data_IF_702515169859
#
_entry.id   IF_702515169859
#
_cell.length_a   1.000
_cell.length_b   1.000
_cell.length_c   1.000
_cell.angle_alpha   90.00
_cell.angle_beta   90.00
_cell.angle_gamma   90.00
#
_symmetry.space_group_name_H-M   'P 1'
#
loop_
_entity.id
_entity.type
_entity.pdbx_description
1 polymer ?
#
# COMPACT_ATOMS: atom_id res chain seq x y z
N UNK A 1 13.97 4.53 19.94
CA UNK A 1 12.73 5.64 20.09
C UNK A 1 12.65 6.57 18.99
N UNK A 2 11.20 6.42 18.41
CA UNK A 2 11.28 7.14 17.19
C UNK A 2 11.09 9.22 17.94
N UNK A 3 10.14 9.48 19.04
CA UNK A 3 10.10 10.77 19.37
C UNK A 3 10.93 10.97 20.55
N UNK A 4 11.71 11.87 20.42
CA UNK A 4 12.53 12.81 21.26
C UNK A 4 11.62 13.52 22.57
N UNK A 5 10.54 14.63 22.07
CA UNK A 5 9.88 15.73 22.66
C UNK A 5 8.00 14.60 22.09
N UNK A 6 7.77 15.36 22.89
CA UNK A 6 5.78 14.89 23.56
C UNK A 6 5.17 15.90 22.39
N UNK A 7 4.46 15.02 21.17
CA UNK A 7 3.82 15.49 19.78
C UNK A 7 3.02 16.33 20.52
N UNK A 8 1.89 16.19 22.27
CA UNK A 8 0.83 17.20 22.24
C UNK A 8 1.35 18.82 23.02
N UNK A 9 2.78 18.06 23.85
CA UNK A 9 2.92 19.39 24.64
C UNK A 9 4.42 20.04 24.73
N UNK A 10 5.41 19.41 23.99
CA UNK A 10 6.78 19.37 23.44
C UNK A 10 7.64 19.38 24.72
N UNK A 11 7.18 18.69 25.44
CA UNK A 11 8.21 18.44 26.66
C UNK A 11 8.95 17.05 25.99
N UNK A 12 10.29 17.10 26.88
CA UNK A 12 11.21 16.05 27.03
C UNK A 12 10.58 14.94 27.21
N UNK A 13 10.42 13.62 26.20
CA UNK A 13 9.78 12.34 26.48
C UNK A 13 11.44 11.67 27.26
N UNK A 14 11.00 10.80 28.24
CA UNK A 14 11.43 10.11 29.24
C UNK A 14 11.18 8.75 28.92
N UNK A 15 12.15 7.16 29.18
CA UNK A 15 11.40 6.05 29.09
C UNK A 15 11.10 6.06 30.35
N UNK A 16 10.10 4.94 30.43
CA UNK A 16 9.37 4.29 31.60
C UNK A 16 8.68 3.13 31.18
N UNK A 17 8.78 2.20 32.20
CA UNK A 17 8.56 0.58 32.00
C UNK A 17 7.01 0.56 31.51
N UNK A 18 6.43 0.04 30.39
CA UNK A 18 4.80 0.20 29.93
C UNK A 18 4.51 -1.94 29.84
N UNK A 19 4.79 -2.33 30.96
CA UNK A 19 4.28 -3.70 30.99
C UNK A 19 5.48 -4.92 30.45
N UNK A 20 4.91 -5.27 29.74
CA UNK A 20 5.80 -6.66 28.88
C UNK A 20 6.60 -6.31 27.61
N UNK A 21 5.67 -4.33 27.01
CA UNK A 21 6.52 -3.76 25.54
C UNK A 21 7.93 -3.54 26.04
N UNK A 22 8.48 -3.41 28.16
CA UNK A 22 9.50 -2.37 28.25
C UNK A 22 9.56 -1.51 28.47
N UNK A 23 10.42 -0.26 27.69
CA UNK A 23 10.93 0.99 28.29
C UNK A 23 10.16 1.61 26.54
N UNK A 24 9.04 2.75 27.67
CA UNK A 24 8.72 3.00 25.63
C UNK A 24 8.57 4.72 26.71
N UNK A 25 8.73 5.47 25.34
CA UNK A 25 8.90 7.04 25.44
C UNK A 25 7.44 7.26 26.41
N UNK A 26 7.88 8.18 27.56
CA UNK A 26 6.61 8.59 28.62
C UNK A 26 6.58 10.12 28.64
N UNK A 27 5.60 11.31 28.46
CA UNK A 27 5.43 12.38 28.95
C UNK A 27 4.65 12.32 30.24
N UNK A 28 5.53 12.86 31.18
CA UNK A 28 5.15 13.38 32.19
C UNK A 28 4.23 14.66 32.30
N UNK A 29 4.29 15.35 32.23
CA UNK A 29 3.26 16.38 31.73
C UNK A 29 1.61 15.83 31.13
N UNK A 30 1.75 15.02 30.52
CA UNK A 30 0.89 14.65 29.92
C UNK A 30 0.19 13.10 30.36
N UNK A 31 1.05 12.50 31.20
CA UNK A 31 0.57 11.53 31.56
C UNK A 31 0.65 10.51 30.61
N UNK A 32 1.17 10.19 29.66
CA UNK A 32 1.04 9.40 28.50
C UNK A 32 2.43 8.55 27.72
N UNK A 33 2.14 7.50 27.31
CA UNK A 33 3.25 6.53 26.43
C UNK A 33 2.75 7.57 25.37
N UNK A 34 4.16 7.07 24.41
CA UNK A 34 4.19 7.28 23.14
C UNK A 34 4.55 5.97 22.42
N UNK A 35 4.29 5.20 21.78
CA UNK A 35 4.56 4.61 21.17
C UNK A 35 5.40 4.89 19.56
N UNK A 36 5.88 4.33 19.08
CA UNK A 36 6.53 4.09 17.80
C UNK A 36 5.50 4.73 16.74
N UNK A 37 5.09 4.91 16.16
CA UNK A 37 3.82 5.23 14.99
C UNK A 37 4.05 4.63 13.37
N UNK A 38 3.52 4.04 12.64
CA UNK A 38 3.88 3.87 11.59
C UNK A 38 2.79 4.00 10.80
N UNK A 39 2.90 4.36 9.35
CA UNK A 39 1.73 4.84 8.31
C UNK A 39 1.09 3.42 8.17
N UNK A 40 -0.23 4.17 7.56
CA UNK A 40 -1.10 2.67 7.10
C UNK A 40 -1.37 2.86 5.55
N UNK A 41 -1.15 2.04 4.85
CA UNK A 41 -1.51 2.40 3.57
C UNK A 41 -2.39 1.09 3.06
N UNK A 42 -2.88 1.41 1.78
CA UNK A 42 -3.52 0.05 0.86
C UNK A 42 -2.55 0.17 -0.28
N UNK A 43 -2.61 -1.21 -0.51
CA UNK A 43 -2.26 -1.90 -2.46
C UNK A 43 -3.33 -2.75 -2.87
N UNK A 44 -3.94 -2.20 -4.24
CA UNK A 44 -5.11 -3.01 -4.79
C UNK A 44 -4.11 -3.19 -6.11
N UNK A 45 -3.94 -4.83 -6.47
CA UNK A 45 -4.24 -5.36 -7.28
C UNK A 45 -5.76 -5.27 -8.38
N UNK A 46 -5.86 -4.61 -9.28
CA UNK A 46 -6.84 -4.54 -10.19
C UNK A 46 -6.81 -5.63 -11.30
N UNK A 47 -7.50 -6.70 -11.34
CA UNK A 47 -7.18 -7.48 -13.00
C UNK A 47 -8.38 -7.67 -13.52
N UNK A 48 -8.42 -8.25 -15.08
CA UNK A 48 -9.95 -8.13 -15.72
C UNK A 48 -9.56 -9.77 -16.20
N UNK A 49 -10.50 -9.97 -17.07
CA UNK A 49 -11.05 -11.16 -17.75
C UNK A 49 -10.03 -12.18 -18.66
N UNK A 50 -8.93 -10.52 -19.01
CA UNK A 50 -7.83 -11.53 -20.05
C UNK A 50 -6.35 -11.56 -19.06
N UNK A 51 -6.70 -11.73 -17.92
CA UNK A 51 -5.47 -11.96 -16.86
C UNK A 51 -4.37 -10.31 -17.19
N UNK A 52 -4.95 -9.45 -17.33
CA UNK A 52 -4.25 -8.24 -17.59
C UNK A 52 -4.46 -7.61 -15.93
N UNK A 53 -3.31 -7.04 -15.44
CA UNK A 53 -3.25 -6.09 -14.15
C UNK A 53 -3.06 -4.20 -14.52
N UNK A 54 -4.11 -3.68 -14.02
CA UNK A 54 -3.65 -2.21 -14.20
C UNK A 54 -2.23 -1.89 -13.45
N UNK A 55 -1.21 -1.22 -14.05
CA UNK A 55 0.14 -0.57 -13.51
C UNK A 55 -0.50 1.22 -13.95
N UNK A 56 0.22 1.50 -13.11
CA UNK A 56 0.58 2.92 -12.47
C UNK A 56 1.93 3.78 -13.14
N UNK A 57 1.81 5.00 -13.73
CA UNK A 57 3.05 5.61 -13.59
C UNK A 57 2.30 6.99 -12.67
N UNK A 58 3.66 7.13 -12.29
CA UNK A 58 3.26 8.65 -10.99
C UNK A 58 4.58 8.96 -10.76
N UNK A 59 4.93 10.05 -11.52
CA UNK A 59 6.08 10.25 -11.74
C UNK A 59 7.11 11.20 -10.35
N UNK A 60 6.26 11.53 -9.11
CA UNK A 60 7.03 11.59 -8.39
C UNK A 60 7.40 10.42 -7.27
N UNK A 61 6.88 9.20 -7.89
CA UNK A 61 7.28 7.91 -7.17
C UNK A 61 8.66 7.67 -8.60
N UNK A 62 8.31 7.17 -9.31
CA UNK A 62 9.50 7.16 -10.28
C UNK A 62 9.20 7.11 -11.50
N UNK A 63 9.54 7.35 -12.80
CA UNK A 63 9.68 7.65 -13.71
C UNK A 63 10.10 6.56 -14.68
N UNK A 64 10.83 5.93 -14.26
CA UNK A 64 10.81 4.26 -14.68
C UNK A 64 10.33 3.28 -14.85
N UNK A 65 10.30 2.97 -13.44
CA UNK A 65 9.05 1.81 -13.19
C UNK A 65 8.00 2.16 -12.64
N UNK A 66 6.58 0.89 -12.77
CA UNK A 66 5.53 1.37 -12.83
C UNK A 66 4.73 1.23 -11.03
N UNK A 67 4.08 1.04 -10.69
CA UNK A 67 3.27 0.54 -9.48
C UNK A 67 1.94 -0.50 -9.85
N UNK A 68 1.43 -0.47 -9.12
CA UNK A 68 -0.60 -0.32 -8.83
C UNK A 68 -0.80 0.61 -7.65
N UNK A 69 -1.93 0.57 -7.97
CA UNK A 69 -2.81 1.40 -6.92
C UNK A 69 -2.62 1.05 -5.27
N UNK A 70 -2.28 2.87 -4.97
CA UNK A 70 -2.10 2.46 -3.57
C UNK A 70 -2.19 4.04 -3.00
N UNK A 71 -2.56 3.81 -1.35
CA UNK A 71 -2.81 5.22 -0.99
C UNK A 71 -3.12 4.81 0.73
N UNK A 72 -2.63 5.90 1.30
CA UNK A 72 -2.72 6.26 2.98
C UNK A 72 -4.45 5.57 3.14
N UNK A 73 -4.44 5.27 4.32
CA UNK A 73 -5.83 5.00 5.26
C UNK A 73 -5.61 6.33 6.13
N UNK A 74 -6.99 6.78 5.51
CA UNK A 74 -7.45 8.27 6.15
C UNK A 74 -8.07 7.70 7.53
N UNK A 75 -7.89 9.14 8.32
CA UNK A 75 -8.67 8.81 9.67
C UNK A 75 -10.22 8.53 9.53
N UNK A 76 -10.62 7.38 10.41
CA UNK A 76 -12.14 6.99 10.23
C UNK A 76 -11.61 5.87 9.19
N UNK A 77 -11.37 5.70 8.22
CA UNK A 77 -11.42 4.55 6.98
C UNK A 77 -10.85 3.20 7.96
N UNK A 78 -11.43 2.37 7.35
CA UNK A 78 -10.69 1.22 7.39
C UNK A 78 -9.69 0.69 6.17
N UNK A 79 -9.04 -0.46 6.15
CA UNK A 79 -8.33 -0.26 4.76
C UNK A 79 -9.25 -0.88 3.85
N UNK A 80 -10.15 -1.83 3.89
CA UNK A 80 -11.48 -2.09 2.56
C UNK A 80 -11.68 -0.36 2.26
N UNK A 81 -12.61 0.07 2.97
CA UNK A 81 -13.03 1.56 2.54
C UNK A 81 -11.62 2.26 1.71
N UNK A 82 -10.62 2.25 2.22
CA UNK A 82 -9.62 2.97 1.51
C UNK A 82 -9.10 2.77 -0.14
N UNK A 83 -9.21 0.95 0.31
CA UNK A 83 -9.18 0.49 -0.95
C UNK A 83 -10.03 0.59 -2.22
N UNK A 84 -11.08 0.33 -2.05
CA UNK A 84 -12.40 0.89 -2.98
C UNK A 84 -12.44 2.54 -3.34
N UNK A 85 -12.29 4.12 -2.52
CA UNK A 85 -11.65 4.92 -2.63
C UNK A 85 -10.47 4.96 -3.36
N UNK A 86 -9.35 4.58 -3.24
CA UNK A 86 -8.12 4.66 -3.72
C UNK A 86 -8.27 4.31 -5.63
N UNK A 87 -8.93 2.72 -5.97
CA UNK A 87 -8.77 2.81 -7.03
C UNK A 87 -10.30 3.37 -8.10
N UNK A 88 -11.26 3.87 -7.20
CA UNK A 88 -12.69 4.70 -7.82
C UNK A 88 -11.78 6.14 -7.87
N UNK A 89 -11.03 6.63 -7.18
CA UNK A 89 -9.66 8.03 -7.31
C UNK A 89 -9.75 7.97 -8.83
N UNK A 90 -8.05 6.87 -8.55
CA UNK A 90 -7.12 7.20 -9.34
C UNK A 90 -6.91 6.32 -10.57
N UNK A 91 -8.45 5.50 -10.67
CA UNK A 91 -8.69 4.52 -12.06
C UNK A 91 -9.79 4.92 -12.51
N UNK A 92 -10.82 5.30 -11.63
CA UNK A 92 -12.39 5.96 -12.03
C UNK A 92 -13.00 4.45 -12.10
N UNK A 93 -12.46 3.37 -11.39
CA UNK A 93 -13.12 1.52 -11.49
C UNK A 93 -13.97 1.87 -10.35
N UNK A 94 -15.45 1.31 -10.08
CA UNK A 94 -15.73 1.03 -9.01
C UNK A 94 -16.08 -0.77 -8.73
N UNK A 95 -15.16 -0.98 -7.87
CA UNK A 95 -14.91 -2.37 -7.65
C UNK A 95 -16.42 -2.55 -7.03
N UNK A 96 -16.64 -4.06 -7.15
CA UNK A 96 -17.92 -5.24 -6.30
C UNK A 96 -17.34 -5.89 -5.08
N UNK A 97 -15.71 -6.52 -5.16
CA UNK A 97 -15.71 -7.20 -4.17
C UNK A 97 -14.10 -6.69 -3.83
N UNK A 98 -13.17 -7.43 -2.95
CA UNK A 98 -11.75 -7.15 -2.44
C UNK A 98 -11.30 -8.85 -1.75
N UNK A 99 -10.46 -9.10 -2.44
CA UNK A 99 -9.87 -10.45 -2.24
C UNK A 99 -8.37 -9.81 -1.06
N UNK A 100 -8.71 -10.02 0.00
CA UNK A 100 -7.07 -10.07 0.84
C UNK A 100 -5.96 -10.77 0.57
N UNK A 101 -4.92 -10.02 0.16
CA UNK A 101 -3.89 -10.28 -0.07
C UNK A 101 -2.70 -10.83 0.60
N UNK A 102 -2.82 -10.41 1.81
CA UNK A 102 -2.19 -10.02 3.24
C UNK A 102 -1.42 -8.80 3.49
N UNK A 103 -0.35 -8.80 4.27
CA UNK A 103 0.62 -7.61 4.35
C UNK A 103 1.94 -7.51 4.13
N UNK A 104 2.32 -6.78 3.98
CA UNK A 104 3.61 -6.53 3.47
C UNK A 104 4.14 -5.50 4.42
N UNK A 105 5.57 -5.11 5.19
CA UNK A 105 6.13 -4.27 5.88
C UNK A 105 7.27 -3.48 4.86
N UNK A 106 6.71 -1.89 4.27
CA UNK A 106 7.85 -1.55 3.31
C UNK A 106 8.94 -0.53 4.50
N UNK A 107 9.65 -0.80 4.28
CA UNK A 107 11.59 -0.34 5.26
C UNK A 107 11.20 1.03 4.95
N UNK A 108 11.73 1.60 3.35
CA UNK A 108 12.09 3.09 3.09
C UNK A 108 11.15 3.95 3.77
N UNK A 109 10.14 3.64 4.29
CA UNK A 109 8.68 4.68 4.44
C UNK A 109 8.36 4.79 5.88
N UNK A 110 8.48 3.07 6.69
CA UNK A 110 8.09 2.78 7.84
C UNK A 110 6.48 2.55 7.38
N UNK A 111 5.66 1.74 6.73
CA UNK A 111 4.94 1.71 6.31
C UNK A 111 4.11 0.06 6.45
N UNK A 112 2.76 0.26 6.94
CA UNK A 112 1.88 -1.25 7.07
C UNK A 112 1.42 -1.41 5.48
N UNK A 113 1.34 -1.91 4.65
CA UNK A 113 0.58 -2.13 3.09
C UNK A 113 0.03 -3.25 3.17
N UNK A 114 -1.81 -2.87 3.44
CA UNK A 114 -2.47 -3.74 3.61
C UNK A 114 -3.03 -4.03 2.03
N UNK A 115 -2.88 -5.51 1.62
CA UNK A 115 -2.52 -5.81 0.47
C UNK A 115 -3.78 -6.48 -0.41
N UNK A 116 -4.26 -5.98 -1.18
CA UNK A 116 -5.63 -6.34 -1.62
C UNK A 116 -5.61 -6.82 -3.24
N UNK A 117 -6.50 -7.89 -3.83
CA UNK A 117 -6.89 -8.14 -5.44
C UNK A 117 -8.15 -7.64 -5.90
N UNK A 118 -8.21 -7.23 -6.72
CA UNK A 118 -9.58 -6.97 -7.30
C UNK A 118 -10.28 -7.12 -8.78
N UNK A 119 -11.29 -7.91 -8.86
CA UNK A 119 -11.80 -8.33 -10.37
C UNK A 119 -12.24 -6.39 -10.66
N UNK A 120 -12.12 -6.31 -11.86
CA UNK A 120 -12.96 -5.34 -12.59
C UNK A 120 -13.08 -5.83 -14.63
N UNK A 121 -13.66 -5.57 -14.58
CA UNK A 121 -13.89 -6.08 -16.49
C UNK A 121 -12.88 -4.74 -16.73
N UNK A 122 -12.99 -5.62 -17.89
CA UNK A 122 -11.39 -4.43 -19.06
C UNK A 122 -12.24 -3.33 -19.42
N UNK A 123 -11.97 -2.16 -18.89
CA UNK A 123 -13.01 -0.35 -18.97
C UNK A 123 -11.72 0.43 -19.28
N UNK A 124 -12.04 1.49 -20.00
CA UNK A 124 -11.15 2.45 -19.94
C UNK A 124 -11.15 3.64 -18.88
N UNK A 125 -9.77 3.50 -18.47
CA UNK A 125 -9.52 4.10 -17.21
C UNK A 125 -9.67 5.36 -17.06
N UNK A 126 -10.25 6.46 -16.16
CA UNK A 126 -10.22 7.62 -15.54
C UNK A 126 -9.33 8.06 -14.68
N UNK A 127 -8.38 8.60 -14.64
CA UNK A 127 -6.82 8.59 -13.90
C UNK A 127 -7.37 10.29 -13.39
N UNK A 128 -6.97 10.36 -12.24
CA UNK A 128 -6.73 11.08 -11.44
C UNK A 128 -5.77 12.13 -11.50
N UNK A 129 -5.27 13.24 -11.15
CA UNK A 129 -4.16 14.25 -11.53
C UNK A 129 -2.96 13.58 -10.62
N UNK A 130 -2.89 12.62 -9.97
CA UNK A 130 -2.01 11.87 -8.97
C UNK A 130 -1.02 10.93 -10.43
N UNK A 131 -1.77 10.18 -11.27
CA UNK A 131 -1.47 9.15 -11.80
C UNK A 131 -1.07 9.54 -13.29
N UNK A 132 -0.28 9.81 -14.12
CA UNK A 132 0.53 10.09 -14.98
C UNK A 132 -0.03 9.91 -16.35
N UNK A 133 0.33 7.90 -15.71
CA UNK A 133 -0.19 7.17 -16.83
C UNK A 133 -0.86 5.85 -16.17
N UNK A 134 -2.27 4.91 -17.09
CA UNK A 134 -1.94 4.06 -16.29
C UNK A 134 -2.51 2.85 -17.30
N UNK A 135 -2.07 1.65 -17.43
CA UNK A 135 -2.45 0.81 -18.35
C UNK A 135 -2.61 -1.18 -18.36
N UNK A 136 -3.73 -1.20 -18.72
CA UNK A 136 -3.62 -2.85 -18.60
C UNK A 136 -2.28 -3.84 -18.89
N UNK A 137 -1.90 -4.24 -18.54
CA UNK A 137 -0.46 -4.95 -18.35
C UNK A 137 -0.82 -6.37 -18.98
N UNK A 138 -0.68 -7.48 -19.53
CA UNK A 138 -0.47 -8.61 -18.98
C UNK A 138 0.26 -9.01 -17.70
N UNK A 139 -0.65 -9.96 -16.88
CA UNK A 139 0.29 -10.08 -15.64
C UNK A 139 1.39 -11.04 -15.73
N UNK A 140 1.41 -11.39 -16.54
CA UNK A 140 2.75 -12.88 -16.75
C UNK A 140 4.36 -11.87 -17.17
N UNK A 141 3.48 -10.13 -17.91
CA UNK A 141 4.61 -9.73 -18.23
C UNK A 141 4.86 -8.36 -17.44
N UNK A 142 3.76 -8.44 -16.48
CA UNK A 142 4.11 -6.97 -15.36
C UNK A 142 5.19 -7.12 -14.74
N UNK A 143 5.84 -7.83 -14.51
CA UNK A 143 7.21 -7.55 -13.48
C UNK A 143 8.04 -7.25 -14.05
N UNK A 144 8.33 -6.71 -15.51
CA UNK A 144 9.28 -6.28 -16.63
C UNK A 144 8.98 -4.66 -15.95
N UNK A 145 8.03 -4.15 -15.73
CA UNK A 145 7.64 -2.74 -15.86
C UNK A 145 7.12 -2.25 -14.45
N UNK A 146 6.81 -3.10 -13.41
CA UNK A 146 6.67 -2.97 -12.05
C UNK A 146 8.34 -2.50 -11.42
N UNK A 147 8.47 -1.95 -9.88
CA UNK A 147 9.46 -1.73 -9.56
C UNK A 147 9.79 -3.22 -9.06
N UNK A 148 11.09 -3.43 -9.33
CA UNK A 148 12.35 -5.05 -8.84
C UNK A 148 11.48 -5.49 -7.85
N UNK A 149 11.60 -6.93 -7.55
CA UNK A 149 11.48 -7.55 -6.75
C UNK A 149 11.99 -7.51 -5.26
N UNK A 150 11.81 -7.11 -4.21
CA UNK A 150 12.63 -6.38 -3.37
C UNK A 150 11.71 -6.91 -1.80
N UNK A 151 12.09 -7.25 -0.91
CA UNK A 151 11.51 -7.35 0.42
C UNK A 151 10.21 -6.45 1.10
N UNK A 152 9.78 -6.83 1.20
CA UNK A 152 8.27 -5.78 1.36
C UNK A 152 8.09 -5.35 0.06
N UNK A 153 8.17 -5.13 -0.77
CA UNK A 153 7.44 -5.25 -2.26
C UNK A 153 6.35 -5.62 -2.48
N UNK A 154 4.93 -5.22 -2.08
CA UNK A 154 3.77 -5.50 -1.94
C UNK A 154 2.86 -5.82 -3.16
N UNK A 155 3.45 -5.06 -4.15
CA UNK A 155 2.95 -5.10 -5.51
C UNK A 155 3.52 -6.43 -6.17
N UNK A 156 5.19 -6.37 -6.41
CA UNK A 156 5.84 -7.70 -6.96
C UNK A 156 4.84 -8.82 -6.00
N UNK A 157 4.67 -8.76 -4.63
CA UNK A 157 4.09 -10.12 -3.69
C UNK A 157 2.73 -10.27 -4.24
N UNK A 158 1.77 -9.40 -4.84
CA UNK A 158 0.54 -9.46 -4.68
C UNK A 158 0.29 -10.12 -6.03
N UNK A 159 1.50 -9.90 -7.14
CA UNK A 159 1.81 -9.97 -8.86
C UNK A 159 1.76 -11.71 -8.23
N UNK A 160 2.83 -11.64 -8.10
CA UNK A 160 3.37 -13.66 -7.65
C UNK A 160 2.16 -14.54 -7.64
N UNK A 161 1.27 -13.50 -5.99
CA UNK A 161 -0.14 -14.42 -5.84
C UNK A 161 -1.10 -14.69 -6.81
N UNK A 162 -1.22 -13.51 -7.32
CA UNK A 162 -2.16 -13.79 -8.83
C UNK A 162 -1.96 -14.54 -9.79
N UNK A 163 -0.13 -14.70 -10.46
CA UNK A 163 0.30 -15.94 -11.15
C UNK A 163 0.26 -16.97 -10.70
N UNK A 164 0.24 -17.16 -9.15
CA UNK A 164 0.30 -18.52 -9.09
C UNK A 164 -1.11 -18.90 -9.05
N UNK A 165 -2.11 -18.29 -8.29
CA UNK A 165 -3.73 -18.08 -8.23
C UNK A 165 -4.35 -19.03 -9.73
N UNK A 166 -3.87 -18.28 -10.26
CA UNK A 166 -4.25 -18.36 -12.11
C UNK A 166 -3.46 -19.81 -12.84
N UNK A 167 -2.76 -20.09 -12.73
CA UNK A 167 -1.66 -21.04 -12.77
C UNK A 167 -1.01 -20.77 -14.29
N UNK A 168 -0.61 -19.32 -14.12
CA UNK A 168 0.35 -18.63 -15.16
C UNK A 168 1.26 -18.82 -15.30
N UNK A 169 1.95 -18.10 -16.18
CA UNK A 169 4.35 -18.43 -16.03
C UNK A 169 4.44 -17.10 -16.30
N UNK A 170 5.55 -16.48 -15.79
CA UNK A 170 5.64 -15.30 -15.97
C UNK A 170 6.82 -15.57 -17.64
N UNK A 171 6.34 -14.67 -18.48
CA UNK A 171 7.05 -14.85 -20.05
C UNK A 171 8.90 -13.78 -20.02
N UNK A 172 9.47 -14.32 -20.53
CA UNK A 172 10.67 -13.63 -20.51
C UNK A 172 10.83 -12.15 -21.51
#
# INVERSE_FOLDING_TARGET
MKYKFCPQCGSELKPKMAGDDGEIPFCYECNRYWFDSFESCVIVLVYNEFDEIVVCMQDYISKVYGTITAGYILPGENAEETAYREVEEELGIKLDNLQYGGTYWFEDGDKLMHAFMAYSPKCELKLSQEVNSAEWVKATKAHKVLFPDSPGNAAMGLLKQYVKMKNLQFED
#
